data_IF_690005402384
#
_entry.id   IF_690005402384
#
_cell.length_a   1.000
_cell.length_b   1.000
_cell.length_c   1.000
_cell.angle_alpha   90.00
_cell.angle_beta   90.00
_cell.angle_gamma   90.00
#
_symmetry.space_group_name_H-M   'P 1'
#
loop_
_entity.id
_entity.type
_entity.pdbx_description
1 polymer ?
#
# COMPACT_ATOMS: atom_id res chain seq x y z
N UNK A 1 -5.51 -3.75 0.95
CA UNK A 1 -5.82 -4.86 1.76
C UNK A 1 -4.38 -6.16 1.47
N UNK A 2 -4.00 -6.49 2.79
CA UNK A 2 -2.88 -7.62 3.15
C UNK A 2 -3.45 -8.75 4.04
N UNK A 3 -3.41 -10.15 3.18
CA UNK A 3 -4.06 -11.09 4.21
C UNK A 3 -2.86 -12.13 4.00
N UNK A 4 -2.39 -13.11 4.78
CA UNK A 4 -1.59 -14.01 4.92
C UNK A 4 -2.62 -15.43 4.33
N UNK A 5 -3.53 -15.36 4.40
CA UNK A 5 -4.50 -16.61 3.93
C UNK A 5 -5.88 -15.91 3.89
N UNK A 6 -6.53 -16.82 3.25
CA UNK A 6 -8.10 -15.92 2.92
C UNK A 6 -8.82 -17.68 3.51
N UNK A 7 -10.17 -17.18 4.04
CA UNK A 7 -10.19 -18.50 4.84
C UNK A 7 -11.34 -19.24 4.03
N UNK A 8 -11.96 -18.85 3.11
CA UNK A 8 -13.13 -19.75 2.33
C UNK A 8 -13.30 -18.77 1.27
N UNK A 9 -14.16 -19.45 0.14
CA UNK A 9 -15.29 -19.21 -1.01
C UNK A 9 -16.06 -18.07 -1.01
N UNK A 10 -16.67 -17.77 0.91
CA UNK A 10 -17.86 -16.83 0.77
C UNK A 10 -16.77 -15.47 1.09
N UNK A 11 -15.65 -15.48 1.60
CA UNK A 11 -15.33 -13.97 1.60
C UNK A 11 -14.54 -13.53 0.71
N UNK A 12 -14.04 -14.56 0.12
CA UNK A 12 -13.15 -14.50 -1.41
C UNK A 12 -14.37 -13.69 -2.08
N UNK A 13 -15.52 -14.00 -2.41
CA UNK A 13 -16.80 -13.43 -3.12
C UNK A 13 -17.09 -11.76 -2.39
N UNK A 14 -17.42 -11.83 -1.34
CA UNK A 14 -17.17 -10.53 -0.46
C UNK A 14 -15.95 -9.33 -0.83
N UNK A 15 -14.66 -9.95 -0.67
CA UNK A 15 -13.83 -9.33 -1.52
C UNK A 15 -13.60 -8.53 -2.53
N UNK A 16 -14.29 -9.54 -3.58
CA UNK A 16 -14.81 -9.12 -5.08
C UNK A 16 -15.36 -8.19 -4.94
N UNK A 17 -16.87 -7.98 -4.18
CA UNK A 17 -18.07 -7.26 -3.70
C UNK A 17 -17.20 -5.94 -3.56
N UNK A 18 -16.29 -5.89 -2.21
CA UNK A 18 -15.84 -4.48 -1.90
C UNK A 18 -15.20 -4.53 -3.08
N UNK A 19 -13.98 -4.75 -3.76
CA UNK A 19 -13.15 -4.30 -4.63
C UNK A 19 -13.90 -3.86 -6.03
N UNK A 20 -14.66 -4.34 -6.40
CA UNK A 20 -15.73 -3.87 -7.31
C UNK A 20 -16.42 -2.73 -7.09
N UNK A 21 -16.69 -2.41 -6.10
CA UNK A 21 -17.95 -1.23 -5.22
C UNK A 21 -16.74 -0.01 -5.05
N UNK A 22 -15.24 -0.44 -4.17
CA UNK A 22 -14.89 0.77 -3.34
C UNK A 22 -13.56 0.79 -4.24
N UNK A 23 -13.20 -0.30 -5.28
CA UNK A 23 -11.47 -0.04 -5.71
C UNK A 23 -10.44 -0.31 -4.69
N UNK A 24 -10.94 -1.25 -4.00
CA UNK A 24 -10.27 -1.65 -2.22
C UNK A 24 -9.31 -2.91 -3.47
N UNK A 25 -8.07 -3.10 -3.16
CA UNK A 25 -6.95 -4.03 -3.98
C UNK A 25 -6.98 -5.06 -2.74
N UNK A 26 -6.74 -5.95 -2.94
CA UNK A 26 -6.25 -7.26 -2.13
C UNK A 26 -4.70 -8.18 -2.28
N UNK A 27 -3.76 -8.12 -1.61
CA UNK A 27 -2.70 -8.87 -1.80
C UNK A 27 -2.11 -9.99 -0.40
N UNK A 28 -2.19 -11.09 -1.16
CA UNK A 28 -1.53 -12.61 -0.53
C UNK A 28 -0.22 -11.80 -0.34
N UNK A 29 0.31 -11.56 1.11
CA UNK A 29 1.72 -11.84 1.79
C UNK A 29 2.14 -13.47 1.77
N UNK A 30 3.76 -13.26 0.88
CA UNK A 30 4.58 -14.39 0.79
C UNK A 30 5.50 -14.19 2.24
N UNK A 31 5.15 -14.64 3.53
CA UNK A 31 5.91 -14.44 4.57
C UNK A 31 7.36 -14.81 4.29
N UNK A 32 7.66 -15.93 3.80
CA UNK A 32 9.27 -16.10 3.39
C UNK A 32 9.90 -15.30 2.46
N UNK A 33 9.38 -14.82 1.08
CA UNK A 33 9.70 -13.69 0.43
C UNK A 33 8.86 -12.57 0.30
N UNK A 34 8.59 -11.31 0.43
CA UNK A 34 7.50 -10.53 0.48
C UNK A 34 7.48 -9.93 -0.86
N UNK A 35 8.57 -9.94 -1.61
CA UNK A 35 8.97 -9.65 -3.16
C UNK A 35 7.86 -10.91 -3.77
N UNK A 36 7.19 -11.88 -3.23
CA UNK A 36 6.99 -12.25 -3.94
C UNK A 36 5.21 -13.22 -3.61
N UNK A 37 5.15 -11.63 -2.85
CA UNK A 37 2.92 -11.68 -2.82
C UNK A 37 2.70 -11.28 -3.61
N UNK A 38 1.34 -12.29 -3.94
CA UNK A 38 0.06 -12.34 -4.88
C UNK A 38 -0.65 -10.90 -4.87
N UNK A 39 -1.10 -10.32 -5.75
CA UNK A 39 -1.73 -9.76 -6.06
C UNK A 39 -3.27 -10.24 -6.59
N UNK A 40 -3.94 -10.85 -5.56
CA UNK A 40 -4.68 -11.21 -5.77
C UNK A 40 -6.12 -10.58 -6.29
N UNK A 41 -6.18 -9.16 -5.89
CA UNK A 41 -7.37 -8.03 -6.21
C UNK A 41 -7.06 -6.90 -6.80
N UNK A 42 -6.69 -6.39 -8.45
CA UNK A 42 -6.15 -5.33 -8.28
C UNK A 42 -6.83 -3.92 -7.36
N UNK A 43 -6.67 -3.00 -7.15
CA UNK A 43 -6.66 -1.69 -6.71
C UNK A 43 -7.31 -0.71 -7.79
N UNK A 44 -8.02 -0.07 -7.94
CA UNK A 44 -8.57 1.35 -8.53
C UNK A 44 -7.74 2.83 -8.12
N UNK A 45 -6.36 3.05 -9.13
CA UNK A 45 -5.79 3.96 -8.61
C UNK A 45 -6.65 5.22 -8.69
N UNK A 46 -6.19 6.37 -8.10
CA UNK A 46 -6.98 7.50 -7.59
C UNK A 46 -5.79 8.71 -7.89
N UNK A 47 -6.57 9.58 -9.40
CA UNK A 47 -5.24 9.84 -9.21
C UNK A 47 -4.65 11.42 -8.44
N UNK A 48 -5.62 11.73 -7.62
CA UNK A 48 -5.64 12.66 -6.66
C UNK A 48 -5.57 12.06 -5.28
N UNK A 49 -4.62 12.45 -4.40
CA UNK A 49 -3.97 12.08 -3.18
C UNK A 49 -5.20 12.68 -2.01
N UNK A 50 -5.76 11.49 -1.12
CA UNK A 50 -6.58 11.38 0.25
C UNK A 50 -5.51 12.53 1.15
N UNK A 51 -5.00 13.59 1.38
CA UNK A 51 -4.43 14.38 2.27
C UNK A 51 -5.16 14.44 3.51
N UNK A 52 -6.43 14.49 3.62
CA UNK A 52 -7.41 13.92 5.10
C UNK A 52 -6.65 12.57 5.51
N UNK A 53 -6.58 11.65 4.92
CA UNK A 53 -6.01 10.11 5.23
C UNK A 53 -4.85 10.15 5.34
N UNK A 54 -4.18 10.94 4.28
CA UNK A 54 -2.66 10.91 4.96
C UNK A 54 -2.03 11.31 6.34
N UNK A 55 -2.75 12.80 6.38
CA UNK A 55 -2.61 13.71 7.72
C UNK A 55 -3.05 12.56 8.50
N UNK A 56 -4.34 12.37 8.67
CA UNK A 56 -4.62 10.87 9.93
C UNK A 56 -3.11 9.88 9.82
N UNK A 57 -2.52 9.38 8.91
CA UNK A 57 -2.17 8.20 9.13
C UNK A 57 -0.22 8.71 9.83
N UNK A 58 -0.14 10.01 9.13
CA UNK A 58 1.05 10.41 9.96
C UNK A 58 1.00 11.12 11.49
N UNK A 59 -0.01 11.01 12.31
CA UNK A 59 -0.39 11.33 13.23
C UNK A 59 -0.08 9.63 14.21
N UNK A 60 -0.22 9.02 13.42
CA UNK A 60 -0.64 7.21 13.64
C UNK A 60 0.61 6.47 14.25
N UNK A 61 1.58 7.16 12.66
CA UNK A 61 2.61 6.33 12.66
C UNK A 61 4.07 7.10 12.11
N UNK A 62 5.01 7.32 13.19
CA UNK A 62 5.74 7.98 13.28
C UNK A 62 6.76 7.50 11.74
N UNK A 63 6.94 6.20 11.35
CA UNK A 63 7.74 5.87 10.10
C UNK A 63 7.06 6.46 8.83
N UNK A 64 5.49 6.53 8.88
CA UNK A 64 5.33 7.18 8.09
C UNK A 64 5.47 8.54 7.43
N UNK A 65 5.50 9.17 8.20
CA UNK A 65 6.24 10.76 8.77
C UNK A 65 8.04 10.69 7.84
N UNK A 66 8.43 9.72 7.88
CA UNK A 66 9.91 9.76 7.17
C UNK A 66 9.97 9.52 5.86
N UNK A 67 8.94 8.67 5.53
CA UNK A 67 8.28 8.44 4.64
C UNK A 67 7.87 9.55 3.04
N UNK A 68 6.79 10.55 3.85
CA UNK A 68 6.20 11.42 3.06
C UNK A 68 7.42 12.80 3.42
N UNK A 69 8.52 12.57 4.24
CA UNK A 69 9.50 13.82 3.99
C UNK A 69 10.36 13.24 2.87
N UNK A 70 10.81 12.24 3.02
CA UNK A 70 11.12 11.81 1.78
C UNK A 70 10.89 11.78 -0.03
N UNK A 71 9.40 11.89 -0.22
CA UNK A 71 8.84 11.80 -1.40
C UNK A 71 8.43 13.15 -1.73
N UNK A 72 8.07 14.55 -0.31
CA UNK A 72 8.28 15.74 -0.51
C UNK A 72 9.72 16.45 -0.72
N UNK A 73 10.89 15.98 -0.72
CA UNK A 73 12.41 16.16 -0.85
C UNK A 73 12.81 15.54 -2.44
N UNK A 74 12.39 14.83 -2.67
CA UNK A 74 12.68 14.13 -3.91
C UNK A 74 11.16 15.09 -5.05
N UNK A 75 10.54 15.51 -5.00
CA UNK A 75 9.55 16.42 -5.38
C UNK A 75 10.00 17.85 -5.80
N UNK A 76 10.94 18.67 -4.57
CA UNK A 76 11.21 19.05 -4.47
C UNK A 76 12.58 20.01 -5.46
N UNK A 77 13.43 18.65 -4.94
CA UNK A 77 14.81 18.36 -5.23
C UNK A 77 15.09 17.76 -6.71
N UNK A 78 14.57 16.76 -6.85
CA UNK A 78 14.57 15.89 -7.97
C UNK A 78 15.91 14.82 -7.48
N UNK A 79 16.22 14.84 -6.18
CA UNK A 79 17.39 13.87 -5.46
C UNK A 79 16.69 12.68 -5.00
N UNK A 80 17.00 11.46 -5.34
CA UNK A 80 16.69 10.00 -4.68
C UNK A 80 17.76 10.68 -3.96
N UNK A 81 17.19 9.62 -2.59
CA UNK A 81 18.72 8.79 -1.48
C UNK A 81 18.71 7.98 -1.91
N UNK A 82 19.88 7.71 -2.32
CA UNK A 82 20.19 5.92 -2.22
C UNK A 82 20.09 4.83 -1.48
N UNK A 83 20.41 5.71 -0.08
CA UNK A 83 20.43 4.57 1.67
C UNK A 83 18.44 4.29 1.99
N UNK A 84 17.75 5.17 0.95
CA UNK A 84 16.13 5.08 1.35
C UNK A 84 15.62 4.03 0.49
N UNK A 85 16.41 3.50 -0.50
CA UNK A 85 16.41 2.36 -1.55
C UNK A 85 17.01 0.79 -1.53
N UNK A 86 16.33 -0.05 -0.96
CA UNK A 86 17.13 -1.13 -0.78
C UNK A 86 18.11 -1.32 -1.55
N UNK A 87 19.51 -1.80 -1.24
CA UNK A 87 20.22 -2.24 -2.24
C UNK A 87 20.24 -3.87 -2.09
N UNK A 88 19.56 -4.26 -3.61
CA UNK A 88 19.37 -5.10 -3.85
C UNK A 88 20.61 -6.12 -3.83
#
# INVERSE_FOLDING_TARGET
LVAISISDNNVEQELRMLSSLHGIGVILLNLENPSESEMVLPSKPRPEVDWQSVNRILIENADFKDYIELVSTYYQTGRVRAKDWNKL
#
